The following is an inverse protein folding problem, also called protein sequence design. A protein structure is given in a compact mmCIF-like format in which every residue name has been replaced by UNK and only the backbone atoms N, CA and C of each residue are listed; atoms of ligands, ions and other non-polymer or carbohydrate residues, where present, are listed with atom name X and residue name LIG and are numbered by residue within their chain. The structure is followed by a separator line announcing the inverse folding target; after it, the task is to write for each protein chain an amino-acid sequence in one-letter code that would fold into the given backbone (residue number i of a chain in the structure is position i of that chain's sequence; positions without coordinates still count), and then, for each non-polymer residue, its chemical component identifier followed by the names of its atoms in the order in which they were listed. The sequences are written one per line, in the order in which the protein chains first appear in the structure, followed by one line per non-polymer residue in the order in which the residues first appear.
data_IF_077660573499
#
_entry.id   IF_077660573499
#
_cell.length_a   1.000
_cell.length_b   1.000
_cell.length_c   1.000
_cell.angle_alpha   90.00
_cell.angle_beta   90.00
_cell.angle_gamma   90.00
#
_symmetry.space_group_name_H-M   'P 1'
#
loop_
_entity.id
_entity.type
_entity.pdbx_description
1 polymer ?
#
# COMPACT_ATOMS: atom_id res chain seq x y z
N UNK A 1 2.75 -77.66 -71.59
CA UNK A 1 4.67 -76.89 -71.79
C UNK A 1 4.17 -75.60 -72.22
N UNK A 2 5.07 -74.51 -71.60
CA UNK A 2 4.67 -73.00 -71.43
C UNK A 2 3.50 -72.71 -70.28
N UNK A 3 3.83 -71.27 -69.51
CA UNK A 3 3.49 -70.71 -68.89
C UNK A 3 2.25 -70.89 -68.17
N UNK A 4 2.34 -71.10 -66.59
CA UNK A 4 1.70 -70.27 -65.57
C UNK A 4 2.38 -70.49 -64.03
N UNK A 5 2.45 -69.63 -63.57
CA UNK A 5 2.76 -69.87 -62.32
C UNK A 5 4.01 -68.99 -61.58
N UNK A 6 3.84 -67.29 -61.87
CA UNK A 6 4.25 -66.16 -61.04
C UNK A 6 3.07 -65.51 -60.80
N UNK A 7 2.69 -65.51 -59.92
CA UNK A 7 2.26 -64.45 -58.54
C UNK A 7 2.02 -65.23 -57.47
N UNK A 8 2.78 -64.79 -56.46
CA UNK A 8 2.72 -65.35 -55.12
C UNK A 8 4.72 -65.14 -54.37
N UNK A 9 4.98 -64.06 -54.35
CA UNK A 9 6.78 -64.13 -53.48
C UNK A 9 6.58 -62.33 -53.35
N UNK A 10 5.92 -61.72 -52.51
CA UNK A 10 5.70 -60.49 -52.13
C UNK A 10 5.15 -59.98 -51.62
N UNK A 11 5.50 -60.52 -50.20
CA UNK A 11 4.37 -60.38 -49.11
C UNK A 11 5.10 -60.72 -47.77
N UNK A 12 6.67 -60.65 -47.30
CA UNK A 12 6.68 -61.23 -46.05
C UNK A 12 8.41 -61.13 -45.32
N UNK A 13 9.07 -60.12 -46.21
CA UNK A 13 10.15 -59.82 -45.93
C UNK A 13 10.75 -58.12 -45.33
N UNK A 14 9.70 -57.34 -45.83
CA UNK A 14 9.75 -55.88 -45.62
C UNK A 14 8.88 -55.20 -45.32
N UNK A 15 8.72 -55.71 -43.66
CA UNK A 15 8.02 -55.11 -42.61
C UNK A 15 8.25 -55.96 -41.05
N UNK A 16 9.54 -56.80 -40.78
CA UNK A 16 10.12 -56.81 -39.94
C UNK A 16 11.24 -55.70 -38.91
N UNK A 17 11.10 -54.39 -40.01
CA UNK A 17 12.31 -53.85 -39.74
C UNK A 17 11.62 -52.33 -39.27
N UNK A 18 10.31 -51.77 -39.40
CA UNK A 18 9.62 -51.07 -38.62
C UNK A 18 8.43 -51.03 -37.25
N UNK A 19 9.04 -51.81 -36.89
CA UNK A 19 8.11 -52.03 -35.63
C UNK A 19 9.11 -52.28 -34.16
N UNK A 20 9.87 -51.85 -34.12
CA UNK A 20 11.17 -52.01 -33.26
C UNK A 20 11.60 -50.28 -33.00
N UNK A 21 11.59 -49.61 -32.03
CA UNK A 21 11.47 -48.60 -31.72
C UNK A 21 10.48 -47.23 -31.85
N UNK A 22 9.48 -47.34 -31.95
CA UNK A 22 8.76 -46.38 -31.05
C UNK A 22 7.86 -46.90 -30.12
N UNK A 23 9.36 -47.44 -29.16
CA UNK A 23 8.83 -47.07 -27.32
C UNK A 23 8.73 -45.40 -27.49
N UNK A 24 7.32 -45.03 -27.21
CA UNK A 24 7.06 -43.26 -27.02
C UNK A 24 7.60 -43.58 -25.77
N UNK A 25 9.06 -43.09 -25.30
CA UNK A 25 9.40 -42.25 -24.21
C UNK A 25 8.10 -41.58 -23.46
N UNK A 26 7.25 -41.99 -23.08
CA UNK A 26 6.04 -41.42 -22.26
C UNK A 26 7.05 -40.67 -21.37
N UNK A 27 7.44 -39.54 -21.14
CA UNK A 27 8.79 -39.04 -20.56
C UNK A 27 6.74 -39.08 -18.86
N UNK A 28 7.26 -39.65 -18.34
CA UNK A 28 6.39 -39.69 -16.97
C UNK A 28 6.17 -38.13 -16.70
N UNK A 29 5.33 -37.84 -17.02
CA UNK A 29 5.13 -36.48 -16.35
C UNK A 29 5.61 -36.50 -14.59
N UNK A 30 6.08 -35.67 -14.20
CA UNK A 30 6.73 -35.90 -12.58
C UNK A 30 5.78 -35.07 -11.92
N UNK A 31 5.09 -34.29 -12.55
CA UNK A 31 4.04 -33.37 -12.20
C UNK A 31 2.92 -33.45 -12.83
N UNK A 32 1.72 -33.41 -11.88
CA UNK A 32 0.41 -32.96 -12.67
C UNK A 32 -0.76 -31.71 -12.17
N UNK A 33 -0.84 -30.90 -12.40
CA UNK A 33 -1.96 -30.03 -12.39
C UNK A 33 -3.10 -30.57 -12.07
N UNK A 34 -4.20 -30.91 -11.47
CA UNK A 34 -5.69 -31.05 -11.53
C UNK A 34 -6.12 -29.84 -11.74
N UNK A 35 -7.11 -30.20 -12.50
CA UNK A 35 -8.31 -29.79 -12.58
C UNK A 35 -8.94 -28.86 -11.34
N UNK A 36 -8.96 -27.36 -11.18
CA UNK A 36 -9.56 -26.77 -10.33
C UNK A 36 -10.62 -27.18 -9.57
N UNK A 37 -11.11 -27.16 -8.49
CA UNK A 37 -12.17 -27.42 -7.93
C UNK A 37 -12.65 -25.76 -7.55
N UNK A 38 -13.66 -25.97 -8.34
CA UNK A 38 -14.64 -24.35 -8.53
C UNK A 38 -15.72 -24.13 -7.30
N UNK A 39 -15.64 -23.50 -6.53
CA UNK A 39 -16.90 -22.89 -5.83
C UNK A 39 -17.14 -21.56 -6.33
N UNK A 40 -19.04 -21.31 -6.84
CA UNK A 40 -19.17 -20.31 -7.40
C UNK A 40 -17.96 -19.48 -8.62
N UNK A 41 -17.44 -20.73 -9.55
CA UNK A 41 -16.97 -19.98 -10.51
C UNK A 41 -16.95 -20.91 -11.57
N UNK A 42 -17.39 -20.57 -12.80
CA UNK A 42 -18.28 -21.29 -13.89
C UNK A 42 -16.99 -22.03 -14.47
N UNK A 43 -17.50 -23.50 -15.04
CA UNK A 43 -16.55 -24.75 -15.04
C UNK A 43 -15.34 -24.44 -16.29
N UNK A 44 -16.16 -23.66 -17.21
CA UNK A 44 -15.09 -23.32 -18.47
C UNK A 44 -13.92 -22.44 -17.77
N UNK A 45 -14.28 -21.49 -17.42
CA UNK A 45 -13.16 -20.37 -15.99
C UNK A 45 -12.15 -21.19 -15.21
N UNK A 46 -12.96 -22.01 -14.62
CA UNK A 46 -11.89 -23.04 -13.88
C UNK A 46 -10.94 -23.99 -14.78
N UNK A 47 -11.40 -24.57 -16.28
CA UNK A 47 -10.36 -25.05 -16.81
C UNK A 47 -9.37 -24.60 -17.64
N UNK A 48 -9.65 -22.87 -17.77
CA UNK A 48 -9.34 -22.31 -18.67
C UNK A 48 -7.71 -21.45 -17.44
N UNK A 49 -8.39 -21.09 -15.69
CA UNK A 49 -7.60 -21.02 -15.04
C UNK A 49 -6.36 -22.11 -14.68
N UNK A 50 -6.75 -23.21 -14.57
CA UNK A 50 -5.99 -24.38 -14.62
C UNK A 50 -5.14 -24.34 -15.37
N UNK A 51 -5.24 -24.24 -17.16
CA UNK A 51 -4.12 -24.22 -17.76
C UNK A 51 -3.42 -23.20 -17.93
N UNK A 52 -3.53 -22.01 -17.51
CA UNK A 52 -2.78 -20.92 -16.83
C UNK A 52 -1.61 -21.23 -15.58
N UNK A 53 -2.14 -22.15 -14.80
CA UNK A 53 -1.73 -22.40 -13.50
C UNK A 53 -0.50 -23.31 -14.27
N UNK A 54 -1.00 -24.40 -14.71
CA UNK A 54 -0.30 -25.34 -15.11
C UNK A 54 1.27 -24.74 -16.22
N UNK A 55 0.67 -24.42 -17.13
CA UNK A 55 1.81 -23.15 -17.98
C UNK A 55 2.56 -22.58 -16.51
N UNK A 56 2.44 -21.80 -16.12
CA UNK A 56 3.44 -21.05 -14.80
C UNK A 56 3.59 -22.49 -13.93
N UNK A 57 3.39 -23.20 -13.61
CA UNK A 57 3.79 -24.16 -12.84
C UNK A 57 5.16 -25.02 -13.38
N UNK A 58 4.96 -24.80 -14.95
CA UNK A 58 5.96 -25.81 -16.04
C UNK A 58 7.31 -25.08 -15.81
N UNK A 59 6.82 -23.69 -16.40
CA UNK A 59 7.92 -22.29 -16.17
C UNK A 59 8.47 -22.38 -14.83
N UNK A 60 8.10 -22.35 -13.54
CA UNK A 60 8.51 -22.29 -12.51
C UNK A 60 9.67 -22.98 -11.89
N UNK A 61 9.05 -24.47 -12.48
CA UNK A 61 9.60 -25.34 -12.04
C UNK A 61 10.46 -26.15 -13.41
N UNK A 62 10.62 -26.07 -14.26
CA UNK A 62 11.60 -26.37 -15.41
C UNK A 62 11.03 -27.49 -15.45
N UNK A 63 9.64 -28.63 -14.97
CA UNK A 63 9.39 -29.48 -15.42
C UNK A 63 8.08 -29.88 -16.21
N UNK A 64 8.15 -30.86 -17.00
CA UNK A 64 7.01 -30.82 -18.03
C UNK A 64 5.38 -31.53 -17.36
N UNK A 65 4.45 -30.46 -16.95
CA UNK A 65 3.52 -30.62 -16.39
C UNK A 65 2.37 -31.44 -17.17
N UNK A 66 1.96 -32.23 -17.20
CA UNK A 66 0.66 -32.87 -17.23
C UNK A 66 -0.98 -31.71 -16.77
N UNK A 67 -2.00 -31.85 -17.29
CA UNK A 67 -3.11 -31.55 -16.62
C UNK A 67 -3.97 -32.67 -17.00
N UNK A 68 -4.01 -33.77 -16.05
CA UNK A 68 -4.67 -35.03 -15.99
C UNK A 68 -6.39 -34.99 -15.97
N UNK A 69 -6.83 -35.53 -16.60
CA UNK A 69 -8.52 -35.62 -16.30
C UNK A 69 -8.83 -35.83 -15.01
N UNK A 70 -9.87 -34.64 -14.41
CA UNK A 70 -10.37 -35.64 -12.93
C UNK A 70 -10.59 -36.93 -12.84
N UNK A 71 -9.73 -37.34 -11.77
CA UNK A 71 -9.33 -38.80 -10.93
C UNK A 71 -8.48 -39.55 -11.82
N UNK A 72 -7.99 -38.91 -12.85
CA UNK A 72 -6.86 -40.14 -13.31
C UNK A 72 -5.47 -39.54 -12.13
N UNK A 73 -5.11 -41.44 -12.01
CA UNK A 73 -3.98 -41.52 -10.96
C UNK A 73 -2.91 -40.83 -11.70
N UNK A 74 -1.87 -39.97 -10.59
CA UNK A 74 -0.35 -39.68 -11.10
C UNK A 74 0.52 -40.08 -9.98
N UNK A 75 1.34 -41.05 -10.92
CA UNK A 75 2.29 -41.30 -10.72
C UNK A 75 3.38 -40.35 -9.52
N UNK A 76 3.34 -39.49 -9.10
CA UNK A 76 4.26 -38.21 -9.02
C UNK A 76 3.75 -37.11 -8.30
N UNK A 77 4.21 -36.19 -8.12
CA UNK A 77 3.73 -34.89 -7.58
C UNK A 77 2.82 -34.21 -8.49
N UNK A 78 1.74 -34.11 -7.10
CA UNK A 78 0.34 -33.46 -7.52
C UNK A 78 -0.11 -31.69 -6.88
N UNK A 79 -0.32 -30.92 -8.17
CA UNK A 79 -0.47 -30.04 -7.44
C UNK A 79 -2.19 -29.89 -7.77
N UNK A 80 -2.51 -29.46 -6.47
CA UNK A 80 -4.24 -28.88 -6.76
C UNK A 80 -4.62 -27.55 -6.18
N UNK A 81 -5.61 -26.89 -7.37
CA UNK A 81 -5.83 -25.50 -7.21
C UNK A 81 -7.28 -25.46 -6.94
N UNK A 82 -7.85 -25.07 -6.12
CA UNK A 82 -9.51 -24.86 -5.54
C UNK A 82 -9.43 -22.93 -5.41
N UNK A 83 -10.58 -22.86 -6.66
CA UNK A 83 -10.90 -21.18 -7.00
C UNK A 83 -12.41 -21.40 -6.11
N UNK A 84 -12.39 -20.28 -5.41
CA UNK A 84 -13.40 -19.96 -4.73
C UNK A 84 -13.98 -18.48 -4.65
N UNK A 85 -15.00 -18.64 -5.57
CA UNK A 85 -15.67 -16.75 -5.92
C UNK A 85 -16.20 -16.56 -5.19
N UNK A 86 -16.16 -14.67 -4.37
CA UNK A 86 -16.93 -14.56 -3.50
C UNK A 86 -17.39 -13.35 -3.91
N UNK A 87 -18.86 -13.92 -4.42
CA UNK A 87 -19.83 -12.84 -4.93
C UNK A 87 -20.23 -11.66 -3.57
N UNK A 88 -19.61 -10.71 -3.98
CA UNK A 88 -20.01 -9.31 -3.11
C UNK A 88 -20.42 -8.69 -4.23
N UNK A 89 -21.86 -7.89 -3.89
CA UNK A 89 -22.54 -7.20 -5.11
C UNK A 89 -22.11 -5.93 -5.92
N UNK A 90 -21.08 -5.65 -5.81
CA UNK A 90 -20.12 -5.03 -6.94
C UNK A 90 -18.98 -5.21 -7.49
N UNK A 91 -18.45 -6.59 -6.90
CA UNK A 91 -16.64 -7.15 -7.48
C UNK A 91 -16.75 -8.36 -6.81
N UNK A 92 -16.50 -9.31 -8.38
CA UNK A 92 -16.12 -10.62 -8.08
C UNK A 92 -14.68 -11.18 -7.40
N UNK A 93 -14.41 -11.15 -6.40
CA UNK A 93 -13.49 -11.94 -6.00
C UNK A 93 -13.60 -13.01 -5.88
N UNK A 94 -12.09 -13.71 -6.25
CA UNK A 94 -11.50 -14.75 -6.15
C UNK A 94 -10.17 -15.41 -5.58
N UNK A 95 -10.63 -16.03 -4.76
CA UNK A 95 -9.65 -16.72 -3.98
C UNK A 95 -9.09 -17.53 -4.11
N UNK A 96 -7.97 -18.07 -4.36
CA UNK A 96 -7.18 -19.11 -5.23
C UNK A 96 -6.05 -19.87 -4.06
N UNK A 97 -6.14 -21.03 -3.89
CA UNK A 97 -5.26 -21.71 -3.05
C UNK A 97 -5.15 -23.00 -4.21
N UNK A 98 -3.83 -23.01 -3.89
CA UNK A 98 -2.84 -24.35 -4.23
C UNK A 98 -1.92 -25.01 -3.44
N UNK A 99 -2.40 -26.27 -3.32
CA UNK A 99 -1.63 -27.05 -2.54
C UNK A 99 -0.92 -27.83 -3.51
N UNK A 100 0.44 -27.93 -3.41
CA UNK A 100 1.48 -29.64 -3.80
C UNK A 100 1.60 -30.45 -3.03
N UNK A 101 1.45 -31.35 -3.57
CA UNK A 101 1.05 -32.78 -2.52
C UNK A 101 2.43 -33.85 -3.09
N UNK A 102 2.69 -34.39 -1.80
CA UNK A 102 3.55 -35.53 -2.30
C UNK A 102 3.17 -36.93 -2.77
N UNK A 103 3.80 -38.08 -3.23
CA UNK A 103 3.00 -38.93 -3.87
C UNK A 103 2.33 -40.05 -2.51
N UNK A 104 2.52 -39.49 -1.67
CA UNK A 104 1.65 -40.25 -0.67
C UNK A 104 0.01 -39.15 -0.23
N UNK A 105 -0.11 -38.16 -0.81
CA UNK A 105 -0.92 -37.53 -0.72
C UNK A 105 -1.19 -36.30 0.79
N UNK A 106 -0.04 -36.65 1.10
CA UNK A 106 0.36 -35.35 2.17
C UNK A 106 0.41 -34.22 1.26
N UNK A 107 0.42 -33.06 2.13
CA UNK A 107 0.28 -31.38 2.02
C UNK A 107 2.09 -31.45 2.16
N UNK A 108 2.75 -30.92 0.95
CA UNK A 108 3.78 -31.00 0.93
C UNK A 108 4.41 -28.88 1.49
N UNK A 109 3.32 -28.66 0.37
CA UNK A 109 3.20 -26.92 0.74
C UNK A 109 2.01 -26.64 0.37
N UNK A 110 1.33 -25.04 0.68
CA UNK A 110 0.27 -24.73 0.55
C UNK A 110 0.57 -23.35 0.22
N UNK A 111 -0.18 -22.87 -0.47
CA UNK A 111 -0.08 -20.94 -0.91
C UNK A 111 -1.78 -20.66 -1.33
N UNK A 112 -2.05 -19.44 -0.93
CA UNK A 112 -3.43 -18.83 -0.99
C UNK A 112 -2.88 -17.30 -1.60
N UNK A 113 -3.58 -17.34 -2.59
CA UNK A 113 -3.69 -15.67 -3.32
C UNK A 113 -5.12 -15.06 -4.08
N UNK A 114 -5.55 -13.70 -3.78
CA UNK A 114 -6.58 -13.27 -3.81
C UNK A 114 -6.48 -12.77 -5.64
N UNK A 115 -7.58 -12.97 -6.45
CA UNK A 115 -7.33 -12.32 -7.73
C UNK A 115 -8.63 -11.24 -7.77
N UNK A 116 -8.63 -10.14 -8.41
CA UNK A 116 -9.87 -9.38 -8.99
C UNK A 116 -10.96 -9.79 -9.69
N UNK A 117 -10.35 -10.90 -10.45
CA UNK A 117 -11.59 -11.04 -11.97
C UNK A 117 -9.88 -12.27 -12.42
N UNK A 118 -10.75 -12.98 -13.56
CA UNK A 118 -10.26 -14.02 -14.17
C UNK A 118 -9.05 -12.95 -15.34
N UNK A 119 -8.86 -12.03 -15.41
CA UNK A 119 -7.62 -11.39 -16.23
C UNK A 119 -6.52 -11.20 -15.03
N UNK A 120 -6.62 -11.51 -14.00
CA UNK A 120 -5.57 -11.20 -13.28
C UNK A 120 -4.64 -13.13 -13.02
N UNK A 121 -5.28 -14.12 -13.61
CA UNK A 121 -4.66 -15.58 -13.98
C UNK A 121 -3.22 -15.51 -13.71
N UNK A 122 -2.88 -14.95 -15.13
CA UNK A 122 -1.43 -14.97 -15.49
C UNK A 122 -0.28 -14.54 -14.03
N UNK A 123 -0.64 -13.34 -13.67
CA UNK A 123 0.38 -12.85 -12.28
C UNK A 123 -0.09 -13.81 -11.13
N UNK A 124 -1.12 -14.22 -10.80
CA UNK A 124 -1.87 -14.92 -9.72
C UNK A 124 -1.26 -16.32 -9.83
N UNK A 125 -1.34 -16.93 -10.80
CA UNK A 125 -0.83 -17.97 -11.14
C UNK A 125 0.84 -18.36 -11.12
N UNK A 126 1.21 -17.48 -11.87
CA UNK A 126 2.85 -16.84 -11.71
C UNK A 126 3.64 -17.32 -10.17
N UNK A 127 2.89 -16.45 -9.84
CA UNK A 127 3.40 -16.06 -8.18
C UNK A 127 3.10 -17.54 -7.49
N UNK A 128 1.84 -17.95 -7.42
CA UNK A 128 1.30 -19.27 -7.12
C UNK A 128 2.42 -20.67 -7.04
N UNK A 129 2.72 -20.34 -8.31
CA UNK A 129 3.75 -21.17 -8.73
C UNK A 129 5.13 -21.17 -8.47
N UNK A 130 5.78 -19.59 -8.50
CA UNK A 130 7.00 -19.79 -7.90
C UNK A 130 7.06 -19.99 -6.10
N UNK A 131 5.65 -19.77 -5.33
CA UNK A 131 5.36 -19.80 -3.72
C UNK A 131 5.59 -21.53 -3.65
N UNK A 132 4.84 -22.12 -4.94
CA UNK A 132 4.69 -23.69 -4.31
C UNK A 132 6.28 -24.26 -4.60
N UNK A 133 7.14 -24.11 -5.47
CA UNK A 133 8.39 -24.23 -6.36
C UNK A 133 9.31 -24.24 -5.13
N UNK A 134 9.32 -22.87 -5.00
CA UNK A 134 10.70 -22.51 -3.75
C UNK A 134 9.89 -22.58 -2.15
N UNK A 135 9.18 -22.91 -1.79
CA UNK A 135 8.66 -22.87 -0.47
C UNK A 135 8.66 -22.07 0.09
N UNK A 136 8.61 -20.65 -1.02
CA UNK A 136 8.52 -19.71 0.22
C UNK A 136 6.90 -18.79 0.56
N UNK A 137 6.77 -17.92 1.36
CA UNK A 137 5.51 -17.09 1.49
C UNK A 137 4.86 -16.13 -0.15
N UNK A 138 3.79 -15.89 -0.25
CA UNK A 138 3.53 -15.51 -1.65
C UNK A 138 3.25 -14.04 -1.43
N UNK A 139 3.56 -13.20 -0.33
CA UNK A 139 4.20 -11.86 -0.33
C UNK A 139 5.89 -12.19 -0.72
N UNK A 140 6.30 -12.85 -0.73
CA UNK A 140 7.64 -13.09 -1.05
C UNK A 140 8.24 -13.45 -2.77
N UNK A 141 7.17 -13.87 -3.52
CA UNK A 141 7.12 -13.82 -5.16
C UNK A 141 6.80 -12.70 -5.80
N UNK A 142 6.66 -11.44 -5.40
CA UNK A 142 6.01 -9.94 -5.58
C UNK A 142 7.20 -9.60 -6.43
N UNK A 143 6.86 -9.20 -7.94
CA UNK A 143 8.33 -8.57 -8.45
C UNK A 143 7.46 -7.48 -9.35
N UNK A 144 8.13 -6.52 -9.75
CA UNK A 144 7.64 -5.31 -10.87
C UNK A 144 6.42 -5.77 -11.95
N UNK A 145 6.72 -6.80 -12.40
CA UNK A 145 5.64 -7.85 -13.34
C UNK A 145 4.72 -8.79 -12.89
N UNK A 146 4.62 -8.73 -11.08
CA UNK A 146 3.49 -9.60 -10.82
C UNK A 146 2.58 -9.03 -10.15
N UNK A 147 2.89 -7.71 -9.59
CA UNK A 147 1.83 -7.22 -8.90
C UNK A 147 0.67 -7.18 -9.57
N UNK A 148 -0.45 -8.39 -8.30
CA UNK A 148 -1.95 -7.73 -9.02
C UNK A 148 -2.61 -6.66 -8.90
N UNK A 149 -4.01 -6.94 -9.42
CA UNK A 149 -4.15 -5.35 -9.60
C UNK A 149 -4.78 -5.26 -8.09
N UNK A 150 -5.32 -5.92 -7.22
CA UNK A 150 -5.74 -5.59 -5.65
C UNK A 150 -4.23 -4.84 -4.66
N UNK A 151 -3.28 -5.63 -5.18
CA UNK A 151 -1.88 -4.89 -4.41
C UNK A 151 -1.40 -3.92 -5.05
N UNK A 152 -1.71 -3.70 -6.37
CA UNK A 152 -1.66 -2.43 -7.03
C UNK A 152 -2.17 -1.35 -6.70
N UNK A 153 -3.37 -1.55 -6.29
CA UNK A 153 -4.20 -0.45 -5.11
C UNK A 153 -3.98 -0.47 -3.85
N UNK A 154 -3.07 -1.14 -3.25
CA UNK A 154 -2.77 -1.21 -1.70
C UNK A 154 -1.50 -0.45 -1.99
N UNK A 155 -0.25 -0.76 -2.99
CA UNK A 155 0.36 -0.19 -3.36
C UNK A 155 -0.11 1.84 -3.74
N UNK A 156 -0.91 1.67 -4.46
CA UNK A 156 -1.42 3.53 -4.68
C UNK A 156 -1.85 4.11 -3.66
N UNK A 157 -1.86 3.43 -2.50
CA UNK A 157 -2.66 3.58 -0.90
C UNK A 157 -1.70 4.68 -0.18
N UNK A 158 -0.12 4.11 -0.24
CA UNK A 158 0.72 4.82 0.60
C UNK A 158 1.98 5.20 0.56
N UNK A 159 2.73 4.87 -0.60
CA UNK A 159 4.32 5.27 -0.60
C UNK A 159 4.38 7.15 -1.21
N UNK A 160 3.22 7.05 -1.74
CA UNK A 160 3.16 8.74 -2.15
C UNK A 160 2.58 9.93 -1.23
N UNK A 161 3.76 10.84 -0.55
CA UNK A 161 3.76 12.24 -0.58
C UNK A 161 2.37 12.33 0.23
N UNK A 162 1.85 12.39 1.05
CA UNK A 162 0.60 12.63 1.62
C UNK A 162 0.43 14.14 1.89
N UNK A 163 -0.28 15.01 0.60
CA UNK A 163 -0.62 16.37 0.89
C UNK A 163 -2.32 16.36 1.60
N UNK A 164 -2.21 17.49 2.16
CA UNK A 164 -3.50 17.77 3.00
C UNK A 164 -3.36 19.48 2.98
N UNK A 165 -4.80 19.89 2.94
CA UNK A 165 -5.13 21.52 3.43
C UNK A 165 -6.14 21.46 4.45
N UNK A 166 -5.86 22.65 5.13
CA UNK A 166 -6.78 22.31 6.56
C UNK A 166 -6.83 23.58 6.60
N UNK A 167 -7.27 23.90 7.81
CA UNK A 167 -7.68 25.60 8.53
C UNK A 167 -7.29 25.21 10.39
N UNK A 168 -6.91 25.84 10.45
CA UNK A 168 -6.33 25.74 12.09
C UNK A 168 -6.49 27.33 13.09
N UNK A 169 -7.24 27.08 14.27
CA UNK A 169 -7.78 27.89 14.96
C UNK A 169 -6.84 27.44 16.43
N UNK A 170 -6.57 28.83 16.97
CA UNK A 170 -5.67 28.47 18.31
C UNK A 170 -5.97 29.65 19.04
N UNK A 171 -5.92 29.60 20.62
CA UNK A 171 -5.63 30.18 21.44
C UNK A 171 -3.85 30.50 21.90
N UNK A 172 -3.82 31.57 21.82
CA UNK A 172 -1.84 32.01 22.39
C UNK A 172 -1.90 32.95 23.47
N UNK A 173 -1.57 32.96 24.53
CA UNK A 173 -0.91 33.49 25.42
C UNK A 173 0.59 33.88 25.55
N UNK A 174 0.98 34.82 25.47
CA UNK A 174 1.86 35.64 25.42
C UNK A 174 3.04 36.21 27.57
N UNK A 175 4.02 35.64 27.37
CA UNK A 175 4.54 35.93 28.91
C UNK A 175 5.91 36.44 28.23
N UNK A 176 6.20 38.09 29.38
CA UNK A 176 7.59 38.87 29.19
C UNK A 176 7.69 39.00 30.45
N UNK A 177 8.92 39.60 31.05
CA UNK A 177 9.20 39.95 32.14
C UNK A 177 8.48 41.20 33.23
N UNK A 178 8.60 41.98 32.20
CA UNK A 178 7.92 43.77 32.01
C UNK A 178 7.24 44.04 31.17
N UNK A 179 6.16 43.22 31.02
CA UNK A 179 4.84 43.45 30.40
C UNK A 179 3.90 42.66 29.97
N UNK A 180 2.59 43.04 30.71
CA UNK A 180 1.51 42.30 30.14
C UNK A 180 1.11 42.28 29.30
N UNK A 181 0.83 40.98 28.60
CA UNK A 181 0.20 41.20 27.19
C UNK A 181 -0.57 40.29 27.05
N UNK A 182 -1.65 40.64 26.23
CA UNK A 182 -3.60 40.36 25.77
C UNK A 182 -2.98 39.00 25.11
N UNK A 183 -3.78 37.72 25.69
CA UNK A 183 -4.16 36.63 24.91
C UNK A 183 -4.58 36.89 23.49
N UNK A 184 -4.18 35.76 22.42
CA UNK A 184 -4.54 36.32 21.30
C UNK A 184 -5.05 35.03 20.44
N UNK A 185 -6.14 35.42 19.63
CA UNK A 185 -7.19 34.05 18.97
C UNK A 185 -5.62 34.10 17.44
N UNK A 186 -6.03 32.40 17.21
CA UNK A 186 -5.24 32.27 15.58
C UNK A 186 -6.67 31.99 14.75
N UNK A 187 -6.24 32.43 13.55
CA UNK A 187 -6.87 31.28 12.50
C UNK A 187 -5.52 31.49 11.44
N UNK A 188 -5.72 29.85 10.49
CA UNK A 188 -4.52 30.21 9.71
C UNK A 188 -4.89 28.88 8.87
N UNK A 189 -4.82 29.04 7.39
CA UNK A 189 -4.42 28.00 6.39
C UNK A 189 -3.54 27.47 6.45
N UNK A 190 -3.19 25.75 6.78
CA UNK A 190 -2.25 24.60 6.57
C UNK A 190 -2.24 23.46 5.90
N UNK A 191 -1.06 24.10 5.11
CA UNK A 191 -0.96 23.20 4.10
C UNK A 191 0.39 22.16 4.59
N UNK A 192 -0.08 21.09 4.26
CA UNK A 192 1.29 19.85 5.00
C UNK A 192 1.52 18.84 3.67
N UNK A 193 2.88 18.12 4.25
CA UNK A 193 3.22 17.15 2.87
C UNK A 193 3.59 16.51 3.83
N UNK A 194 3.16 15.11 3.86
CA UNK A 194 3.11 14.09 4.91
C UNK A 194 3.75 12.86 4.33
N UNK A 195 4.72 12.05 4.52
CA UNK A 195 5.07 11.10 4.79
C UNK A 195 4.96 9.69 5.69
N UNK A 196 5.18 8.70 5.52
CA UNK A 196 5.27 7.74 6.64
C UNK A 196 5.27 8.62 8.42
N UNK A 197 6.27 8.72 8.59
CA UNK A 197 6.61 9.42 9.49
C UNK A 197 7.02 11.15 9.55
N UNK A 198 7.03 11.74 8.90
CA UNK A 198 7.69 12.56 8.24
C UNK A 198 6.53 13.86 8.02
N UNK A 199 6.64 14.93 8.20
CA UNK A 199 5.78 15.75 7.73
C UNK A 199 6.30 17.31 7.53
N UNK A 200 5.90 18.00 6.58
CA UNK A 200 6.59 19.60 6.14
C UNK A 200 4.79 20.13 6.28
N UNK A 201 4.89 21.28 7.15
CA UNK A 201 4.04 22.05 7.05
C UNK A 201 4.54 23.63 6.40
N UNK A 202 3.31 24.14 5.72
CA UNK A 202 3.33 25.91 5.49
C UNK A 202 1.96 26.19 5.58
N UNK A 203 1.69 27.50 5.82
CA UNK A 203 0.48 27.95 6.47
C UNK A 203 0.65 29.28 6.14
N UNK A 204 -0.42 30.09 6.36
CA UNK A 204 -0.37 31.48 6.61
C UNK A 204 -1.74 32.23 7.43
N UNK A 205 -1.77 32.68 7.59
CA UNK A 205 -2.87 33.40 9.22
C UNK A 205 -2.94 34.50 9.67
N UNK A 206 -3.75 34.90 10.70
CA UNK A 206 -3.78 35.82 11.11
C UNK A 206 -3.77 36.10 12.89
N UNK A 207 -2.77 36.48 13.29
CA UNK A 207 -3.24 36.72 15.04
C UNK A 207 -3.66 37.80 15.15
N UNK A 208 -5.29 37.48 15.86
CA UNK A 208 -5.89 38.51 16.48
C UNK A 208 -6.36 38.86 18.38
N UNK A 209 -5.41 40.35 18.04
CA UNK A 209 -5.86 40.20 19.72
C UNK A 209 -7.10 40.47 19.94
N UNK A 210 -7.03 39.72 21.52
CA UNK A 210 -8.54 39.31 22.66
C UNK A 210 -8.05 40.37 23.87
N UNK A 211 -8.43 41.93 23.25
CA UNK A 211 -8.39 42.29 24.32
C UNK A 211 -9.03 42.62 25.93
N UNK A 212 -8.71 41.80 26.57
CA UNK A 212 -9.62 41.29 28.35
C UNK A 212 -8.91 42.76 29.02
N UNK A 213 -8.13 43.38 28.91
CA UNK A 213 -7.94 44.42 29.92
C UNK A 213 -7.07 45.30 28.70
N UNK A 214 -7.80 46.58 29.63
CA UNK A 214 -7.17 48.24 28.91
C UNK A 214 -5.91 48.26 29.11
N UNK A 215 -4.82 47.81 30.15
CA UNK A 215 -3.69 47.95 30.52
C UNK A 215 -2.86 47.29 29.79
N UNK A 216 -3.40 45.27 29.29
CA UNK A 216 -2.67 45.03 28.59
C UNK A 216 -1.97 44.83 27.16
N UNK A 217 -0.79 45.28 26.86
CA UNK A 217 -0.20 45.51 25.36
C UNK A 217 -0.86 44.63 24.03
N UNK A 218 -1.69 44.71 23.53
CA UNK A 218 -2.27 44.17 22.95
C UNK A 218 -1.75 44.30 21.16
N UNK A 219 -1.05 43.20 20.53
CA UNK A 219 -0.47 42.73 19.20
C UNK A 219 -0.95 42.00 18.47
N UNK A 220 -1.52 42.06 17.03
CA UNK A 220 -1.77 41.23 15.89
C UNK A 220 -1.40 41.26 15.39
N UNK A 221 -1.66 40.67 14.25
CA UNK A 221 -0.42 40.65 12.74
C UNK A 221 -1.03 39.35 12.34
N UNK A 222 -0.17 39.29 10.91
CA UNK A 222 -0.10 38.48 9.79
C UNK A 222 0.60 37.28 10.42
N UNK A 223 0.72 36.41 10.24
CA UNK A 223 1.95 35.72 9.92
C UNK A 223 2.13 34.53 9.05
N UNK A 224 2.93 33.76 8.31
CA UNK A 224 3.45 32.96 7.92
C UNK A 224 3.88 31.81 8.84
N UNK A 225 3.45 30.15 8.78
CA UNK A 225 4.06 29.39 9.27
C UNK A 225 4.80 28.36 8.58
N UNK A 226 6.12 28.40 8.59
CA UNK A 226 6.55 27.08 8.20
C UNK A 226 7.47 25.98 9.36
N UNK A 227 7.44 24.71 9.05
CA UNK A 227 8.25 24.09 9.86
C UNK A 227 8.23 22.35 9.27
N UNK A 228 8.53 21.51 9.98
CA UNK A 228 8.57 19.95 10.04
C UNK A 228 8.33 19.21 11.48
N UNK A 229 7.94 17.93 11.10
CA UNK A 229 7.63 16.96 12.31
C UNK A 229 7.90 15.78 12.13
N UNK A 230 7.99 14.96 12.86
CA UNK A 230 8.13 13.70 13.04
C UNK A 230 6.90 12.73 13.81
N UNK A 231 6.64 12.47 13.14
CA UNK A 231 4.92 11.18 13.83
C UNK A 231 5.44 9.81 14.63
N UNK A 232 5.08 9.92 15.92
CA UNK A 232 5.76 8.79 16.42
C UNK A 232 4.93 7.47 15.91
N UNK A 233 4.12 7.43 15.26
CA UNK A 233 3.13 6.32 15.09
C UNK A 233 2.62 6.86 13.72
N UNK A 234 3.10 5.76 12.43
CA UNK A 234 1.76 5.27 11.59
C UNK A 234 0.29 4.86 11.18
N UNK A 235 -0.60 5.18 12.33
CA UNK A 235 -1.61 5.28 12.56
C UNK A 235 -2.67 5.80 12.33
N UNK A 236 -3.81 5.89 12.50
CA UNK A 236 -5.05 6.75 12.32
C UNK A 236 -5.23 7.65 13.19
N UNK A 237 -4.69 7.61 14.34
CA UNK A 237 -4.18 8.16 16.08
C UNK A 237 -2.63 8.43 15.56
N UNK A 238 -2.07 9.62 15.52
CA UNK A 238 -0.07 10.01 15.93
C UNK A 238 -0.03 10.87 15.98
N UNK A 239 0.58 10.95 17.63
CA UNK A 239 0.97 11.22 18.28
C UNK A 239 2.11 12.12 17.54
N UNK A 240 2.88 13.29 17.63
CA UNK A 240 4.10 14.04 16.72
C UNK A 240 4.73 14.66 17.50
N UNK A 241 6.02 15.40 17.37
CA UNK A 241 6.45 16.66 17.83
C UNK A 241 6.96 17.31 16.36
N UNK A 242 7.28 18.59 16.58
CA UNK A 242 7.95 19.38 15.27
C UNK A 242 8.17 20.12 15.83
N UNK A 243 9.18 21.21 14.99
CA UNK A 243 9.87 22.50 14.57
C UNK A 243 9.39 23.04 13.86
N UNK A 244 9.51 24.65 13.85
CA UNK A 244 9.23 25.56 12.94
C UNK A 244 9.73 26.84 13.09
N UNK A 245 9.17 27.73 12.14
CA UNK A 245 9.33 29.41 12.42
C UNK A 245 8.47 29.99 11.81
N UNK A 246 7.94 31.18 12.49
CA UNK A 246 6.84 31.53 11.93
C UNK A 246 7.80 33.48 11.88
N UNK A 247 7.42 33.74 10.21
CA UNK A 247 7.65 35.43 10.48
C UNK A 247 6.42 35.98 10.07
N UNK A 248 5.96 36.62 10.89
CA UNK A 248 4.89 37.75 11.01
C UNK A 248 5.16 39.21 10.71
N UNK A 249 4.00 40.17 10.14
CA UNK A 249 3.87 41.57 9.94
C UNK A 249 3.18 41.81 11.43
N UNK A 250 3.43 42.86 12.54
CA UNK A 250 2.53 43.03 13.88
C UNK A 250 2.15 44.50 13.25
N UNK A 251 0.83 44.14 13.22
CA UNK A 251 -0.16 45.73 13.13
C UNK A 251 0.22 46.59 14.24
N UNK A 252 0.39 48.02 14.28
CA UNK A 252 0.33 48.95 15.14
C UNK A 252 1.86 49.79 15.18
N UNK A 253 3.21 48.87 14.74
CA UNK A 253 4.58 49.70 14.27
C UNK A 253 5.19 49.20 13.12
N UNK A 254 4.56 48.35 12.33
CA UNK A 254 5.44 47.73 11.12
C UNK A 254 6.21 47.27 11.72
N UNK A 255 6.29 46.24 12.51
CA UNK A 255 7.29 45.54 12.66
C UNK A 255 7.47 44.14 12.51
N UNK A 256 8.46 43.88 11.48
CA UNK A 256 8.87 42.33 11.32
C UNK A 256 9.07 41.81 12.06
N UNK A 257 8.77 40.47 12.54
CA UNK A 257 8.92 39.84 13.68
C UNK A 257 9.08 38.29 13.20
N UNK A 258 9.93 37.12 13.94
CA UNK A 258 10.38 36.24 13.92
C UNK A 258 9.73 35.16 14.93
N UNK A 259 9.77 34.27 14.91
CA UNK A 259 9.18 33.23 15.87
C UNK A 259 9.64 32.00 15.70
N UNK A 260 10.61 31.39 15.99
CA UNK A 260 11.28 30.23 15.99
C UNK A 260 10.11 29.05 16.83
N UNK A 261 9.92 27.78 16.96
CA UNK A 261 8.56 27.10 17.60
C UNK A 261 9.55 25.39 17.71
N UNK A 262 8.31 25.01 19.04
CA UNK A 262 8.48 23.84 18.75
C UNK A 262 7.05 23.14 19.02
N UNK A 263 6.54 22.32 19.03
CA UNK A 263 4.91 21.53 19.02
C UNK A 263 5.10 20.59 19.35
N UNK A 264 4.11 19.72 19.76
CA UNK A 264 3.56 18.79 20.29
C UNK A 264 2.26 18.48 20.69
N UNK A 265 1.94 17.42 19.65
CA UNK A 265 0.46 17.20 18.96
C UNK A 265 0.04 15.43 18.73
N UNK A 266 -1.51 15.88 18.73
CA UNK A 266 -1.71 14.37 17.70
C UNK A 266 -2.54 14.75 16.62
N UNK A 267 -2.98 13.91 15.52
CA UNK A 267 -3.66 13.78 14.40
C UNK A 267 -4.20 12.86 14.46
N UNK A 268 -5.47 12.99 14.80
CA UNK A 268 -6.71 11.83 14.75
C UNK A 268 -7.39 11.69 12.98
N UNK A 269 -7.74 10.61 12.81
CA UNK A 269 -7.86 10.60 11.13
C UNK A 269 -7.06 10.46 10.04
N UNK A 270 -6.41 10.41 10.19
CA UNK A 270 -4.75 10.67 9.61
C UNK A 270 -5.21 10.41 8.09
N UNK A 271 -5.19 9.00 8.30
CA UNK A 271 -5.43 8.13 7.21
C UNK A 271 -6.49 7.91 6.47
N UNK A 272 -8.13 8.99 6.62
CA UNK A 272 -9.18 9.51 5.93
C UNK A 272 -8.88 10.57 5.53
N UNK A 273 -9.95 10.85 4.61
CA UNK A 273 -10.44 12.14 3.86
C UNK A 273 -10.50 13.41 5.08
N UNK A 274 -10.69 13.30 6.27
CA UNK A 274 -11.03 14.22 7.14
C UNK A 274 -10.01 14.04 8.40
N UNK A 275 -9.55 14.93 8.76
CA UNK A 275 -8.53 14.91 9.39
C UNK A 275 -8.34 16.01 10.36
N UNK A 276 -8.28 15.30 12.37
CA UNK A 276 -8.44 16.40 13.06
C UNK A 276 -6.48 16.29 13.53
N UNK A 277 -6.59 17.64 14.07
CA UNK A 277 -5.05 18.14 14.53
C UNK A 277 -5.62 18.64 16.17
N UNK A 278 -4.68 18.53 17.20
CA UNK A 278 -4.52 19.06 18.72
C UNK A 278 -2.89 18.91 19.08
N UNK A 279 -2.69 20.68 18.70
CA UNK A 279 -1.31 21.02 19.54
C UNK A 279 -1.12 22.09 20.35
N UNK A 280 -0.09 21.75 21.00
CA UNK A 280 0.35 22.58 21.98
C UNK A 280 1.80 23.18 21.35
N UNK A 281 2.07 24.41 21.16
CA UNK A 281 2.97 25.18 21.03
C UNK A 281 3.78 25.93 21.78
N UNK A 282 4.96 26.23 21.72
CA UNK A 282 6.16 27.43 22.53
C UNK A 282 7.17 27.83 21.50
N UNK A 283 6.91 29.19 21.33
CA UNK A 283 7.52 30.31 20.79
C UNK A 283 8.09 30.84 21.37
N UNK A 284 9.29 31.08 20.57
CA UNK A 284 10.02 32.49 21.48
C UNK A 284 10.60 33.47 20.32
N UNK A 285 9.96 35.29 20.64
CA UNK A 285 10.47 35.91 19.79
C UNK A 285 11.92 36.10 19.73
N UNK A 286 12.16 36.18 18.58
CA UNK A 286 13.43 36.69 18.28
C UNK A 286 13.77 38.52 18.21
N UNK A 287 12.85 38.60 17.65
CA UNK A 287 12.70 40.63 17.76
C UNK A 287 11.68 40.90 18.70
N UNK A 288 11.82 42.39 19.29
CA UNK A 288 10.96 43.04 20.06
C UNK A 288 9.87 43.07 19.29
N UNK A 289 8.61 43.16 20.48
CA UNK A 289 7.24 43.40 19.93
C UNK A 289 7.08 45.05 21.00
N UNK A 290 6.15 45.93 20.40
CA UNK A 290 5.84 46.56 20.93
C UNK A 290 4.21 46.66 20.55
N UNK A 291 3.61 46.97 21.71
CA UNK A 291 2.40 47.45 21.31
C UNK A 291 2.11 48.88 21.57
N UNK A 292 0.94 49.41 21.09
CA UNK A 292 1.08 50.82 20.53
C UNK A 292 1.20 51.90 21.85
N UNK A 293 1.51 51.21 23.16
CA UNK A 293 2.24 52.11 24.11
C UNK A 293 2.70 51.55 25.27
N UNK A 294 3.69 50.71 24.67
CA UNK A 294 4.14 49.60 25.49
C UNK A 294 5.38 49.52 25.03
N UNK A 295 7.04 49.35 26.23
CA UNK A 295 8.48 48.74 26.00
C UNK A 295 8.40 47.75 24.99
N UNK A 296 9.48 47.89 24.15
CA UNK A 296 9.58 46.91 22.85
C UNK A 296 10.07 45.74 24.17
N UNK A 297 9.53 44.67 24.27
CA UNK A 297 9.68 43.67 24.85
C UNK A 297 9.41 42.10 23.94
N UNK A 298 10.62 40.73 23.94
CA UNK A 298 10.61 39.41 23.43
C UNK A 298 9.63 38.75 24.03
N UNK A 299 8.58 38.34 24.09
CA UNK A 299 7.61 37.19 24.66
C UNK A 299 8.10 35.96 24.18
N UNK A 300 7.86 34.77 25.63
CA UNK A 300 7.65 33.60 24.98
C UNK A 300 6.35 33.25 24.94
N UNK A 301 5.69 32.73 23.69
CA UNK A 301 4.34 32.40 23.20
C UNK A 301 3.86 31.02 23.57
N UNK A 302 2.63 31.17 24.22
CA UNK A 302 2.54 29.51 24.62
C UNK A 302 1.05 29.14 23.87
N UNK A 303 0.94 28.46 22.81
CA UNK A 303 -0.34 28.04 22.16
C UNK A 303 -0.88 27.25 21.92
N UNK A 304 -2.41 26.94 22.41
CA UNK A 304 -2.98 25.56 22.12
C UNK A 304 -3.92 25.86 20.92
N UNK A 305 -3.91 24.56 19.92
CA UNK A 305 -4.47 24.96 18.32
C UNK A 305 -5.35 23.73 17.80
N UNK A 306 -5.96 23.81 17.38
CA UNK A 306 -7.34 23.30 17.16
C UNK A 306 -7.06 22.64 15.39
N UNK A 307 -7.02 21.76 14.46
CA UNK A 307 -7.22 22.24 12.98
C UNK A 307 -7.92 21.00 12.50
N UNK A 308 -8.42 21.21 11.26
CA UNK A 308 -9.36 20.07 10.67
C UNK A 308 -8.17 20.26 8.61
N UNK A 309 -8.13 19.09 8.41
CA UNK A 309 -7.64 18.99 7.28
C UNK A 309 -8.38 18.20 6.40
N UNK A 310 -7.99 18.11 5.24
CA UNK A 310 -8.63 17.43 4.15
C UNK A 310 -7.87 16.92 3.15
#
# INVERSE_FOLDING_TARGET
MVERLQSHSLTMKTRIAAAAVLVATVASAQVAVTTAEAINVEPNQARAFTAVCAAAYSQASGQPVTTPAVDQPVAGERVELQLIGLDGTRSRRIVVRAQKKNADNSIAYEATLDALSMEDAPVVCQRLATSLVNRQPVADTQDLNTVTALEAKARRRRTGTVKSFGFKTGFTGAVASNAELSPMGTIAFDARIEGDHFFTQLGVGALIPAPLSTTATNYGGVLLDMGGGYYFTNTDFAPYVALGVQPRIIFGGSIINFVPYAQVGFTSSRKAGVRFNVDGRVGQNLLPVAGQDALAVRPTEFSLNVGVGF
#
